data_IF_268451519057
#
_entry.id   IF_268451519057
#
_cell.length_a   1.000
_cell.length_b   1.000
_cell.length_c   1.000
_cell.angle_alpha   90.00
_cell.angle_beta   90.00
_cell.angle_gamma   90.00
#
_symmetry.space_group_name_H-M   'P 1'
#
loop_
_entity.id
_entity.type
_entity.pdbx_description
1 polymer ?
#
# COMPACT_ATOMS: atom_id res chain seq x y z
N UNK A 1 8.55 33.82 -5.57
CA UNK A 1 9.06 33.21 -4.69
C UNK A 1 9.25 31.76 -5.50
N UNK A 2 10.85 31.34 -5.70
CA UNK A 2 11.30 29.98 -6.26
C UNK A 2 10.78 29.17 -5.20
N UNK A 3 10.20 28.17 -4.96
CA UNK A 3 10.32 27.21 -3.97
C UNK A 3 11.42 26.25 -4.55
N UNK A 4 12.31 25.39 -3.70
CA UNK A 4 13.36 25.37 -4.16
C UNK A 4 12.38 23.34 -4.34
N UNK A 5 13.40 22.43 -4.45
CA UNK A 5 12.81 21.38 -4.95
C UNK A 5 12.66 20.44 -3.27
N UNK A 6 13.52 20.65 -2.45
CA UNK A 6 13.07 20.49 -0.99
C UNK A 6 12.23 20.84 -0.39
N UNK A 7 11.70 21.73 -0.40
CA UNK A 7 9.96 22.50 -0.44
C UNK A 7 9.12 21.53 -1.03
N UNK A 8 9.00 21.81 -2.09
CA UNK A 8 8.07 20.71 -3.27
C UNK A 8 7.93 19.22 -2.67
N UNK A 9 9.18 18.27 -2.36
CA UNK A 9 9.37 17.14 -1.42
C UNK A 9 8.72 16.63 -0.07
N UNK A 10 9.23 17.91 0.80
CA UNK A 10 8.45 17.78 2.28
C UNK A 10 6.70 18.29 2.17
N UNK A 11 6.44 18.99 1.00
CA UNK A 11 5.21 19.09 1.17
C UNK A 11 4.44 18.27 0.27
N UNK A 12 4.61 17.52 -0.31
CA UNK A 12 4.72 16.04 -0.93
C UNK A 12 4.23 15.20 0.00
N UNK A 13 5.29 14.59 1.09
CA UNK A 13 5.53 13.83 2.05
C UNK A 13 4.28 13.95 2.53
N UNK A 14 4.03 15.01 3.11
CA UNK A 14 2.96 15.79 3.98
C UNK A 14 1.63 15.47 3.50
N UNK A 15 1.48 15.82 2.30
CA UNK A 15 0.50 15.71 1.25
C UNK A 15 -0.01 13.75 1.82
N UNK A 16 1.06 12.51 1.61
CA UNK A 16 1.05 11.60 1.23
C UNK A 16 0.50 11.00 2.71
N UNK A 17 1.37 11.54 3.70
CA UNK A 17 0.87 11.21 5.15
C UNK A 17 -0.06 11.19 5.13
N UNK A 18 -1.14 12.65 5.17
CA UNK A 18 -2.35 13.12 5.26
C UNK A 18 -3.21 12.11 4.25
N UNK A 19 -3.50 11.62 2.75
CA UNK A 19 -3.76 10.32 2.40
C UNK A 19 -3.89 9.31 2.92
N UNK A 20 -2.81 9.11 3.02
CA UNK A 20 -2.44 7.68 3.93
C UNK A 20 -3.13 7.59 5.27
N UNK A 21 -3.05 8.77 6.26
CA UNK A 21 -3.91 8.46 7.47
C UNK A 21 -5.37 8.62 6.95
N UNK A 22 -5.89 9.16 5.67
CA UNK A 22 -7.36 9.10 5.71
C UNK A 22 -7.81 8.14 5.48
N UNK A 23 -6.95 7.09 4.18
CA UNK A 23 -6.95 6.21 3.99
C UNK A 23 -7.16 4.90 4.79
N UNK A 24 -6.29 4.94 5.87
CA UNK A 24 -6.01 4.09 6.99
C UNK A 24 -7.79 3.89 7.73
N UNK A 25 -8.03 5.20 8.08
CA UNK A 25 -9.51 6.11 8.57
C UNK A 25 -10.93 5.22 8.30
N UNK A 26 -10.61 5.42 7.06
CA UNK A 26 -11.75 4.59 6.33
C UNK A 26 -11.53 3.26 6.40
N UNK A 27 -10.30 2.59 5.73
CA UNK A 27 -10.43 1.01 6.15
C UNK A 27 -10.87 0.44 7.72
N UNK A 28 -9.91 1.12 8.54
CA UNK A 28 -10.76 0.69 9.69
C UNK A 28 -12.11 0.84 10.03
N UNK A 29 -13.05 2.19 9.74
CA UNK A 29 -14.20 2.05 9.78
C UNK A 29 -14.93 1.40 8.84
N UNK A 30 -14.01 0.69 7.30
CA UNK A 30 -15.00 -0.33 6.87
C UNK A 30 -14.77 -1.70 7.57
N UNK A 31 -13.51 -2.30 7.93
CA UNK A 31 -13.37 -3.45 8.41
C UNK A 31 -13.89 -3.78 9.89
N UNK A 32 -13.98 -2.45 10.70
CA UNK A 32 -14.86 -2.32 12.43
C UNK A 32 -16.19 -2.26 12.23
N UNK A 33 -16.33 -1.53 11.62
CA UNK A 33 -17.92 -0.74 11.55
C UNK A 33 -19.08 -1.65 11.20
N UNK A 34 -19.47 -2.71 10.49
CA UNK A 34 -19.71 -3.45 10.50
C UNK A 34 -20.42 -4.35 12.09
N UNK A 35 -19.35 -4.34 12.53
CA UNK A 35 -19.14 -5.08 13.95
C UNK A 35 -19.81 -3.94 15.21
N UNK A 36 -19.25 -2.57 14.88
CA UNK A 36 -18.88 -2.02 16.07
C UNK A 36 -20.34 -0.64 16.11
N UNK A 37 -20.98 -0.55 14.53
CA UNK A 37 -21.10 0.99 14.59
C UNK A 37 -22.82 0.82 13.73
N UNK A 38 -23.14 -0.13 12.97
CA UNK A 38 -24.54 -0.69 12.32
C UNK A 38 -24.57 -1.79 12.30
N UNK A 39 -24.41 -2.81 12.66
CA UNK A 39 -24.74 -4.54 12.78
C UNK A 39 -24.98 -5.10 11.67
N UNK A 40 -23.84 -5.29 10.89
CA UNK A 40 -23.93 -5.76 9.97
C UNK A 40 -24.92 -5.30 9.08
N UNK A 41 -25.18 -4.15 8.72
CA UNK A 41 -26.20 -3.77 7.81
C UNK A 41 -25.28 -3.67 6.87
N UNK A 42 -26.29 -4.08 5.47
CA UNK A 42 -25.01 -3.98 4.25
C UNK A 42 -25.23 -2.72 3.27
N UNK A 43 -25.96 -1.80 3.79
CA UNK A 43 -25.70 -0.69 2.80
C UNK A 43 -25.07 0.18 3.69
N UNK A 44 -24.65 0.32 4.78
CA UNK A 44 -23.41 1.03 5.26
C UNK A 44 -22.31 0.38 4.66
N UNK A 45 -21.85 -0.51 5.20
CA UNK A 45 -20.94 -1.50 4.50
C UNK A 45 -20.98 -1.59 3.47
N UNK A 46 -21.31 -1.09 2.43
CA UNK A 46 -21.27 -1.04 1.28
C UNK A 46 -20.67 0.24 1.04
N UNK A 47 -21.09 1.70 1.50
CA UNK A 47 -21.17 2.87 1.36
C UNK A 47 -19.55 3.17 1.75
N UNK A 48 -19.38 2.39 3.22
CA UNK A 48 -18.24 2.61 3.80
C UNK A 48 -17.23 1.65 3.39
N UNK A 49 -17.26 0.71 2.38
CA UNK A 49 -16.07 0.00 1.39
C UNK A 49 -15.84 0.92 -0.09
N UNK A 50 -16.83 1.77 -0.52
CA UNK A 50 -16.98 2.45 -1.41
C UNK A 50 -16.32 4.04 -1.10
N UNK A 51 -16.24 4.41 0.14
CA UNK A 51 -15.93 5.29 0.48
C UNK A 51 -14.05 5.43 0.58
N UNK A 52 -13.72 4.16 1.25
CA UNK A 52 -12.65 3.50 1.11
C UNK A 52 -11.93 3.61 0.07
N UNK A 53 -12.44 2.80 -1.42
CA UNK A 53 -11.85 2.75 -2.23
C UNK A 53 -11.56 4.39 -2.93
N UNK A 54 -12.12 4.71 -2.41
CA UNK A 54 -12.67 6.51 -3.22
C UNK A 54 -11.08 7.43 -2.94
N UNK A 55 -11.05 6.94 -1.22
CA UNK A 55 -10.11 7.65 -0.55
C UNK A 55 -9.03 7.09 -0.59
N UNK A 56 -8.88 5.81 -1.18
CA UNK A 56 -7.46 4.91 -2.03
C UNK A 56 -7.13 5.41 -3.12
N UNK A 57 -7.54 5.72 -3.49
CA UNK A 57 -7.51 6.48 -5.13
C UNK A 57 -6.57 7.45 -4.94
N UNK A 58 -6.80 8.54 -4.09
CA UNK A 58 -6.06 9.71 -3.16
C UNK A 58 -4.73 9.54 -3.32
N UNK A 59 -5.02 8.43 -2.11
CA UNK A 59 -3.58 7.65 -1.62
C UNK A 59 -2.88 7.31 -2.85
N UNK A 60 -3.40 6.71 -3.42
CA UNK A 60 -2.45 6.65 -4.66
C UNK A 60 -1.78 7.18 -5.85
N UNK A 61 -2.68 8.22 -5.88
CA UNK A 61 -2.41 9.65 -6.61
C UNK A 61 -1.26 10.58 -6.03
N UNK A 62 -1.19 10.71 -4.54
CA UNK A 62 -0.46 10.97 -3.66
C UNK A 62 1.13 10.15 -3.66
N UNK A 63 1.26 8.89 -3.66
CA UNK A 63 1.96 8.59 -3.11
C UNK A 63 2.68 8.58 -4.76
N UNK A 64 2.14 8.51 -6.01
CA UNK A 64 2.34 8.54 -7.27
C UNK A 64 3.18 10.08 -7.30
N UNK A 65 2.49 10.88 -6.80
CA UNK A 65 3.55 12.24 -6.72
C UNK A 65 4.37 12.77 -5.70
N UNK A 66 4.58 11.98 -4.91
CA UNK A 66 5.73 11.93 -3.89
C UNK A 66 7.30 11.22 -4.87
N UNK A 67 6.25 10.34 -5.27
CA UNK A 67 7.63 9.42 -5.87
C UNK A 67 8.18 10.58 -6.87
N UNK A 68 7.48 10.97 -7.89
CA UNK A 68 7.80 11.54 -8.71
C UNK A 68 8.45 12.99 -8.07
N UNK A 69 8.43 13.59 -7.41
CA UNK A 69 9.14 14.57 -6.64
C UNK A 69 10.59 13.94 -6.22
N UNK A 70 11.04 13.12 -6.23
CA UNK A 70 12.06 12.53 -5.86
C UNK A 70 13.17 12.76 -6.79
N UNK A 71 14.61 12.15 -6.51
CA UNK A 71 15.67 12.33 -7.44
C UNK A 71 15.63 11.30 -8.44
N UNK A 72 16.42 11.27 -9.65
CA UNK A 72 16.68 10.05 -10.27
C UNK A 72 17.37 8.81 -9.28
N UNK A 73 17.96 9.19 -8.97
CA UNK A 73 18.37 7.35 -7.94
C UNK A 73 17.71 7.48 -6.84
N UNK A 74 16.94 8.01 -5.95
CA UNK A 74 15.82 7.91 -5.29
C UNK A 74 14.38 7.05 -5.86
N UNK A 75 13.94 7.69 -6.94
CA UNK A 75 12.98 7.39 -8.45
C UNK A 75 13.28 5.55 -8.52
N UNK A 76 14.69 5.36 -8.78
CA UNK A 76 15.31 4.40 -9.28
C UNK A 76 15.15 3.10 -8.78
N UNK A 77 15.94 3.52 -6.93
CA UNK A 77 15.31 2.59 -5.86
C UNK A 77 14.12 2.65 -5.91
N UNK A 78 12.81 3.19 -5.94
CA UNK A 78 11.49 2.84 -5.60
C UNK A 78 11.51 2.02 -6.51
N UNK A 79 11.37 2.37 -8.52
CA UNK A 79 10.87 1.31 -9.01
C UNK A 79 11.76 0.44 -9.20
N UNK A 80 12.61 -0.27 -8.69
CA UNK A 80 13.75 -1.23 -8.67
C UNK A 80 13.15 -2.48 -7.50
N UNK A 81 12.39 -1.66 -6.29
CA UNK A 81 11.92 -2.17 -4.95
C UNK A 81 10.14 -2.78 -5.51
N UNK A 82 10.02 -1.99 -5.93
CA UNK A 82 8.30 -2.58 -6.46
C UNK A 82 8.16 -3.20 -7.40
N UNK A 83 8.98 -3.52 -8.20
CA UNK A 83 9.27 -4.26 -9.41
C UNK A 83 9.67 -5.75 -8.75
N UNK A 84 10.38 -5.61 -7.42
CA UNK A 84 10.66 -7.15 -7.10
C UNK A 84 9.10 -7.28 -5.94
N UNK A 85 8.82 -6.49 -5.56
CA UNK A 85 7.49 -6.63 -4.79
C UNK A 85 6.42 -7.16 -5.29
N UNK A 86 6.13 -6.51 -6.63
CA UNK A 86 4.95 -6.75 -7.59
C UNK A 86 5.60 -8.23 -8.20
N UNK A 87 7.10 -8.85 -8.13
CA UNK A 87 6.92 -10.11 -8.57
C UNK A 87 6.98 -11.30 -7.71
N UNK A 88 7.24 -10.87 -6.63
CA UNK A 88 7.08 -11.46 -5.14
C UNK A 88 5.66 -11.69 -5.02
N UNK A 89 4.81 -10.36 -5.08
CA UNK A 89 3.29 -10.91 -5.10
C UNK A 89 2.62 -11.94 -6.48
N UNK A 90 2.76 -11.78 -7.21
CA UNK A 90 2.96 -12.74 -8.50
C UNK A 90 3.00 -14.24 -8.26
N UNK A 91 4.33 -14.47 -7.55
CA UNK A 91 4.57 -15.71 -7.73
C UNK A 91 4.31 -16.11 -6.51
N UNK A 92 4.45 -15.57 -5.10
CA UNK A 92 4.23 -16.18 -3.71
C UNK A 92 2.64 -16.32 -3.95
N UNK A 93 2.20 -15.45 -4.10
CA UNK A 93 0.49 -15.07 -4.26
C UNK A 93 -0.15 -16.15 -4.99
N UNK A 94 0.06 -16.30 -6.28
CA UNK A 94 -0.48 -17.85 -7.12
C UNK A 94 -0.18 -19.09 -6.01
N UNK A 95 1.20 -19.47 -6.12
CA UNK A 95 2.08 -20.21 -5.25
C UNK A 95 1.05 -20.91 -3.56
N UNK A 96 0.57 -20.12 -2.99
CA UNK A 96 -0.31 -19.59 -1.40
C UNK A 96 -1.75 -20.07 -2.35
N UNK A 97 -2.10 -19.63 -3.00
CA UNK A 97 -3.18 -19.99 -3.75
C UNK A 97 -3.40 -21.43 -4.04
N UNK A 98 -2.50 -21.58 -4.77
CA UNK A 98 -2.50 -23.18 -5.22
C UNK A 98 -1.89 -24.02 -4.18
N UNK A 99 -1.51 -23.71 -3.29
CA UNK A 99 -1.40 -24.48 -2.03
C UNK A 99 -2.43 -24.61 -1.27
N UNK A 100 -3.09 -23.40 -1.19
CA UNK A 100 -4.94 -23.90 -0.45
C UNK A 100 -5.93 -24.58 -1.53
N UNK A 101 -6.05 -24.16 -2.70
CA UNK A 101 -6.72 -24.95 -3.49
C UNK A 101 -6.74 -26.28 -3.65
N UNK A 102 -5.47 -26.88 -3.48
CA UNK A 102 -4.61 -28.51 -3.69
C UNK A 102 -4.83 -29.08 -1.96
N UNK A 103 -5.36 -28.45 -1.19
CA UNK A 103 -5.35 -28.85 0.10
C UNK A 103 -3.89 -29.04 0.48
N UNK A 104 -2.87 -28.83 0.41
CA UNK A 104 -1.42 -28.97 1.07
C UNK A 104 -1.56 -28.42 2.56
N UNK A 105 -1.88 -27.33 2.40
CA UNK A 105 -2.13 -26.47 3.98
C UNK A 105 -3.14 -26.20 4.29
N UNK A 106 -3.19 -26.60 5.97
CA UNK A 106 -4.35 -26.59 6.93
C UNK A 106 -5.57 -25.36 6.55
N UNK A 107 -5.06 -24.49 6.46
CA UNK A 107 -5.15 -22.43 6.45
C UNK A 107 -5.91 -22.18 5.05
N UNK A 108 -6.55 -20.86 4.89
CA UNK A 108 -6.86 -20.45 4.23
C UNK A 108 -6.14 -19.71 3.81
N UNK A 109 -5.81 -18.86 1.90
CA UNK A 109 -4.91 -18.18 1.56
C UNK A 109 -5.53 -16.71 1.50
N UNK A 110 -5.54 -16.30 3.05
CA UNK A 110 -5.66 -15.11 3.25
C UNK A 110 -4.58 -13.90 2.68
N UNK A 111 -4.88 -12.79 2.09
CA UNK A 111 -4.41 -11.95 1.20
C UNK A 111 -3.54 -11.08 2.71
N UNK A 112 -3.66 -10.78 3.62
CA UNK A 112 -3.27 -10.23 4.60
C UNK A 112 -1.81 -10.57 4.64
N UNK A 113 -1.39 -11.92 4.26
CA UNK A 113 -0.19 -12.83 4.61
C UNK A 113 0.72 -11.77 3.25
N UNK A 114 -0.12 -12.10 2.30
CA UNK A 114 0.36 -11.30 1.11
C UNK A 114 1.26 -9.89 1.18
N UNK A 115 -0.16 -9.30 0.83
CA UNK A 115 0.13 -7.84 1.97
C UNK A 115 1.51 -7.86 2.42
N UNK A 116 1.64 -8.73 3.42
CA UNK A 116 2.80 -8.30 4.83
C UNK A 116 3.84 -8.72 3.97
N UNK A 117 4.02 -9.75 3.05
CA UNK A 117 5.33 -10.35 2.40
C UNK A 117 5.43 -9.17 1.31
N UNK A 118 4.48 -8.54 0.69
CA UNK A 118 4.99 -7.57 -0.37
C UNK A 118 5.36 -6.38 0.76
N UNK A 119 5.05 -6.03 1.55
CA UNK A 119 5.38 -4.71 2.02
C UNK A 119 6.41 -4.48 3.07
N UNK A 120 7.23 -6.16 3.55
CA UNK A 120 8.47 -6.33 4.00
C UNK A 120 9.25 -6.78 2.61
N UNK A 121 8.78 -7.13 1.51
CA UNK A 121 9.44 -6.95 0.56
C UNK A 121 10.05 -5.78 -0.05
N UNK A 122 9.37 -4.60 -0.17
CA UNK A 122 9.25 -3.73 -1.09
C UNK A 122 10.42 -2.70 0.23
N UNK A 123 10.27 -2.89 1.59
CA UNK A 123 10.96 -2.14 2.79
C UNK A 123 12.70 -2.59 2.54
N UNK A 124 12.78 -4.11 2.27
CA UNK A 124 13.89 -4.37 2.35
C UNK A 124 15.00 -3.87 0.66
N UNK A 125 13.65 -3.76 -0.17
CA UNK A 125 14.03 -3.63 -1.88
C UNK A 125 14.64 -2.06 -1.56
N UNK A 126 14.17 -0.94 -0.81
CA UNK A 126 14.07 0.35 -0.47
C UNK A 126 15.85 0.67 0.45
N UNK A 127 15.82 -0.17 1.99
CA UNK A 127 16.85 -0.10 2.70
C UNK A 127 18.69 -0.89 1.71
N UNK A 128 17.96 -2.06 0.89
CA UNK A 128 18.93 -2.52 0.29
C UNK A 128 19.57 -1.44 -0.79
N UNK A 129 18.76 -0.82 -1.18
CA UNK A 129 18.66 0.21 -2.64
C UNK A 129 19.35 1.23 -2.14
N UNK A 130 18.87 2.06 -1.34
CA UNK A 130 19.89 3.35 -0.63
C UNK A 130 20.92 2.94 0.01
N UNK A 131 21.44 1.41 0.62
CA UNK A 131 22.60 1.49 1.36
C UNK A 131 24.03 1.25 0.15
N UNK A 132 23.37 0.43 -1.07
CA UNK A 132 24.11 0.55 -2.54
C UNK A 132 24.87 1.86 -3.08
N UNK A 133 23.97 2.86 -2.65
CA UNK A 133 24.41 4.18 -3.71
C UNK A 133 24.63 4.99 -2.83
N UNK A 134 24.52 5.17 -1.60
CA UNK A 134 25.33 5.70 -0.20
C UNK A 134 27.24 5.43 -0.63
#
# INVERSE_FOLDING_TARGET
MITTRKDTLKQKTKQLAFWTGAWLITMALSSFGPKLLWDFNNTYSIMAIMLNVLVGIGMIVANKNHILSMDELEKKIHLEAMAIALGIAVVAGLAYSNLDISNVISGDAEISHLVILCSLTYLVGILVGTKRYQ
#
